data_IF_429718554787
#
_entry.id   IF_429718554787
#
_cell.length_a   1.000
_cell.length_b   1.000
_cell.length_c   1.000
_cell.angle_alpha   90.00
_cell.angle_beta   90.00
_cell.angle_gamma   90.00
#
_symmetry.space_group_name_H-M   'P 1'
#
loop_
_entity.id
_entity.type
_entity.pdbx_description
1 polymer ?
#
# COMPACT_ATOMS: atom_id res chain seq x y z
N UNK A 1 -7.50 7.74 -11.36
CA UNK A 1 -6.12 7.04 -11.40
C UNK A 1 -6.58 6.69 -12.77
N UNK A 2 -5.50 6.66 -13.32
CA UNK A 2 -4.76 5.68 -14.97
C UNK A 2 -5.08 4.15 -15.21
N UNK A 3 -5.81 3.69 -15.62
CA UNK A 3 -6.40 2.40 -16.06
C UNK A 3 -4.88 1.70 -17.03
N UNK A 4 -4.28 0.59 -16.33
CA UNK A 4 -2.87 0.07 -17.09
C UNK A 4 -3.89 -1.13 -17.43
N UNK A 5 -3.49 -1.82 -18.33
CA UNK A 5 -4.53 -2.97 -19.24
C UNK A 5 -2.93 -4.45 -18.61
N UNK A 6 -3.66 -4.68 -17.95
CA UNK A 6 -3.17 -6.64 -18.40
C UNK A 6 -4.01 -7.41 -19.02
N UNK A 7 -2.62 -8.03 -19.74
CA UNK A 7 -3.45 -9.41 -20.38
C UNK A 7 -2.92 -10.67 -19.70
N UNK A 8 -4.12 -11.74 -19.56
CA UNK A 8 -3.91 -12.76 -18.88
C UNK A 8 -4.55 -13.99 -19.85
N UNK A 9 -3.90 -14.92 -19.90
CA UNK A 9 -4.64 -16.24 -20.58
C UNK A 9 -4.90 -16.97 -19.61
N UNK A 10 -6.32 -17.33 -20.01
CA UNK A 10 -7.05 -18.62 -18.55
C UNK A 10 -7.40 -19.61 -19.83
N UNK A 11 -7.76 -20.91 -19.12
CA UNK A 11 -8.58 -21.76 -20.14
C UNK A 11 -10.03 -21.29 -20.13
N UNK A 12 -10.56 -21.82 -21.12
CA UNK A 12 -11.72 -21.23 -21.51
C UNK A 12 -12.46 -21.30 -19.92
N UNK A 13 -12.84 -23.40 -19.89
CA UNK A 13 -13.55 -23.52 -18.55
C UNK A 13 -13.77 -22.52 -17.35
N UNK A 14 -12.18 -21.98 -16.80
CA UNK A 14 -11.88 -21.40 -15.81
C UNK A 14 -12.25 -19.94 -16.19
N UNK A 15 -12.59 -19.31 -17.43
CA UNK A 15 -12.92 -18.01 -18.20
C UNK A 15 -14.31 -18.14 -17.64
N UNK A 16 -14.82 -18.96 -18.17
CA UNK A 16 -16.77 -19.02 -18.67
C UNK A 16 -16.92 -19.13 -16.59
N UNK A 17 -16.65 -19.95 -15.86
CA UNK A 17 -17.04 -20.08 -14.91
C UNK A 17 -16.75 -18.35 -13.86
N UNK A 18 -15.51 -18.08 -14.12
CA UNK A 18 -15.33 -16.74 -13.92
C UNK A 18 -16.28 -15.42 -14.12
N UNK A 19 -16.68 -15.63 -15.27
CA UNK A 19 -17.94 -14.42 -16.01
C UNK A 19 -19.10 -14.74 -14.89
N UNK A 20 -19.87 -15.99 -15.10
CA UNK A 20 -20.84 -16.55 -14.45
C UNK A 20 -20.85 -16.37 -13.11
N UNK A 21 -19.52 -16.39 -12.24
CA UNK A 21 -19.77 -15.54 -11.01
C UNK A 21 -19.42 -14.25 -10.42
N UNK A 22 -18.50 -13.49 -11.63
CA UNK A 22 -18.51 -12.00 -11.29
C UNK A 22 -20.13 -11.41 -11.72
N UNK A 23 -20.88 -11.90 -12.54
CA UNK A 23 -22.10 -11.68 -12.68
C UNK A 23 -23.30 -11.82 -11.80
N UNK A 24 -23.07 -12.97 -11.05
CA UNK A 24 -23.99 -13.75 -9.93
C UNK A 24 -23.73 -12.75 -9.11
N UNK A 25 -22.50 -12.38 -8.91
CA UNK A 25 -22.05 -11.12 -7.44
C UNK A 25 -21.85 -9.88 -7.95
N UNK A 26 -23.12 -9.11 -9.28
CA UNK A 26 -22.81 -8.11 -9.88
C UNK A 26 -21.70 -7.28 -10.01
N UNK A 27 -20.50 -8.05 -10.08
CA UNK A 27 -19.33 -7.25 -9.89
C UNK A 27 -18.66 -7.92 -11.63
N UNK A 28 -17.29 -7.58 -11.36
CA UNK A 28 -16.82 -8.05 -13.07
C UNK A 28 -15.31 -8.45 -13.19
N UNK A 29 -14.79 -9.69 -13.64
CA UNK A 29 -13.42 -10.28 -13.38
C UNK A 29 -11.98 -9.39 -13.20
N UNK A 30 -12.34 -8.12 -13.78
CA UNK A 30 -11.58 -7.24 -13.52
C UNK A 30 -11.34 -6.54 -12.30
N UNK A 31 -12.04 -6.88 -11.49
CA UNK A 31 -12.78 -5.86 -10.24
C UNK A 31 -12.07 -6.82 -9.30
N UNK A 32 -12.97 -8.32 -9.18
CA UNK A 32 -12.18 -9.24 -8.57
C UNK A 32 -10.24 -9.39 -8.70
N UNK A 33 -10.39 -9.29 -9.68
CA UNK A 33 -8.41 -9.59 -9.80
C UNK A 33 -7.87 -8.29 -9.29
N UNK A 34 -8.42 -7.23 -9.36
CA UNK A 34 -8.30 -5.81 -8.72
C UNK A 34 -8.25 -5.89 -7.31
N UNK A 35 -8.81 -6.44 -6.75
CA UNK A 35 -9.45 -6.83 -5.39
C UNK A 35 -8.53 -7.66 -4.71
N UNK A 36 -8.51 -8.60 -5.24
CA UNK A 36 -7.54 -9.79 -5.04
C UNK A 36 -5.71 -9.10 -4.72
N UNK A 37 -5.48 -8.66 -6.39
CA UNK A 37 -4.23 -7.75 -6.37
C UNK A 37 -3.69 -7.04 -5.42
N UNK A 38 -4.98 -6.25 -5.11
CA UNK A 38 -4.98 -5.37 -3.72
C UNK A 38 -4.84 -5.54 -2.60
N UNK A 39 -5.46 -6.79 -2.16
CA UNK A 39 -5.21 -7.41 -0.85
C UNK A 39 -3.93 -8.07 -0.96
N UNK A 40 -3.24 -8.25 -2.09
CA UNK A 40 -2.21 -8.89 -1.93
C UNK A 40 -1.03 -7.74 -1.91
N UNK A 41 -1.26 -6.73 -2.11
CA UNK A 41 -0.37 -5.67 -2.43
C UNK A 41 -0.20 -5.34 -0.93
N UNK A 42 -1.11 -5.19 -0.44
CA UNK A 42 -1.37 -4.38 1.29
C UNK A 42 -0.77 -5.58 1.67
N UNK A 43 -1.08 -6.85 1.59
CA UNK A 43 -0.56 -7.85 2.84
C UNK A 43 1.20 -7.42 2.79
N UNK A 44 1.69 -7.52 1.12
CA UNK A 44 3.12 -6.92 1.11
C UNK A 44 3.42 -6.13 2.03
N UNK A 45 2.63 -4.92 1.36
CA UNK A 45 3.60 -3.58 1.77
C UNK A 45 3.19 -3.54 3.64
N UNK A 46 2.34 -3.78 4.49
CA UNK A 46 2.11 -3.91 5.20
C UNK A 46 3.00 -5.03 6.47
N UNK A 47 3.62 -6.63 5.79
CA UNK A 47 4.77 -6.50 6.20
C UNK A 47 6.13 -5.69 6.63
N UNK A 48 6.24 -4.79 5.10
CA UNK A 48 7.67 -4.11 4.91
C UNK A 48 7.52 -2.63 5.97
N UNK A 49 5.85 -2.95 6.31
CA UNK A 49 5.75 -1.41 7.29
C UNK A 49 5.81 -2.08 8.62
N UNK A 50 5.26 -3.22 9.41
CA UNK A 50 5.69 -3.85 10.56
C UNK A 50 7.32 -4.69 10.48
N UNK A 51 8.00 -4.15 9.29
CA UNK A 51 9.59 -4.35 9.74
C UNK A 51 9.99 -2.53 10.04
N UNK A 52 9.86 -2.29 9.18
CA UNK A 52 10.11 -0.42 9.88
C UNK A 52 9.32 -0.30 11.16
N UNK A 53 8.35 -0.48 11.43
CA UNK A 53 8.02 -0.11 12.76
C UNK A 53 8.48 -1.15 13.95
N UNK A 54 9.44 -2.29 13.34
CA UNK A 54 9.79 -2.83 14.40
C UNK A 54 11.39 -2.96 14.58
N UNK A 55 11.91 -1.85 14.05
CA UNK A 55 13.36 -1.39 14.03
C UNK A 55 13.70 -0.30 14.82
N UNK A 56 14.32 -0.93 16.30
CA UNK A 56 14.57 0.19 17.27
C UNK A 56 15.31 1.66 17.21
N UNK A 57 15.90 1.79 16.24
CA UNK A 57 16.54 3.47 15.69
C UNK A 57 14.97 3.85 15.07
N UNK A 58 13.90 3.48 14.13
CA UNK A 58 13.06 4.44 14.11
C UNK A 58 12.27 4.53 15.42
N UNK A 59 11.89 3.48 15.96
CA UNK A 59 11.36 3.38 17.16
C UNK A 59 11.79 4.52 17.99
N UNK A 60 12.67 4.39 18.70
CA UNK A 60 14.11 5.76 19.46
C UNK A 60 13.48 7.18 18.47
N UNK A 61 13.44 7.15 17.38
CA UNK A 61 13.57 8.67 16.28
C UNK A 61 12.06 9.29 16.36
N UNK A 62 11.23 8.13 16.72
CA UNK A 62 9.72 8.41 16.62
C UNK A 62 9.30 9.08 18.03
N UNK A 63 10.04 8.39 18.93
CA UNK A 63 9.90 8.83 20.20
C UNK A 63 10.50 10.03 20.27
N UNK A 64 11.59 10.48 20.01
CA UNK A 64 12.81 11.50 19.96
C UNK A 64 11.47 12.57 19.36
N UNK A 65 11.02 12.17 18.03
CA UNK A 65 10.20 13.81 17.33
C UNK A 65 8.94 14.28 18.38
N UNK A 66 7.99 12.74 18.95
CA UNK A 66 6.62 13.23 19.57
C UNK A 66 7.39 13.69 20.89
N UNK A 67 8.42 13.89 21.69
CA UNK A 67 8.65 14.46 22.78
C UNK A 67 9.20 15.80 22.48
N UNK A 68 9.70 16.19 21.44
CA UNK A 68 9.78 17.50 20.79
C UNK A 68 9.03 18.33 20.58
N UNK A 69 7.85 17.50 19.82
CA UNK A 69 6.71 18.18 19.23
C UNK A 69 5.50 18.21 21.32
N UNK A 70 5.79 17.40 21.41
CA UNK A 70 4.95 17.46 23.14
C UNK A 70 5.89 18.87 23.87
N UNK A 71 6.88 19.07 24.19
CA UNK A 71 7.42 19.80 24.80
C UNK A 71 7.71 21.22 23.80
N UNK A 72 7.05 21.07 22.71
CA UNK A 72 7.06 22.31 21.66
C UNK A 72 8.49 22.76 21.37
N UNK A 73 9.80 21.65 21.58
CA UNK A 73 10.97 22.07 21.10
C UNK A 73 11.63 21.98 19.54
N UNK A 74 10.50 21.01 18.88
CA UNK A 74 10.39 21.29 17.30
C UNK A 74 10.87 22.19 16.95
N UNK A 75 11.67 22.40 15.45
CA UNK A 75 12.16 23.08 14.80
C UNK A 75 11.58 22.79 14.13
N UNK A 76 11.08 23.66 12.92
CA UNK A 76 10.67 23.14 11.10
C UNK A 76 11.60 23.96 10.32
N UNK A 77 12.39 23.29 9.60
CA UNK A 77 13.13 23.40 8.53
C UNK A 77 12.30 23.49 6.90
N UNK A 78 13.13 24.45 6.62
CA UNK A 78 12.17 24.54 5.11
C UNK A 78 13.57 23.20 4.39
N UNK A 79 13.09 23.03 2.82
CA UNK A 79 13.88 22.28 2.01
C UNK A 79 15.05 22.87 1.86
N UNK A 80 15.35 23.80 1.78
CA UNK A 80 16.83 24.19 1.53
C UNK A 80 17.82 24.48 2.67
N UNK A 81 17.05 24.72 3.99
CA UNK A 81 17.80 24.36 4.98
C UNK A 81 18.46 23.12 5.45
N UNK A 82 17.62 21.62 4.83
CA UNK A 82 17.95 20.25 5.18
C UNK A 82 19.09 19.92 4.14
N UNK A 83 18.54 20.42 2.94
CA UNK A 83 19.00 19.55 1.71
C UNK A 83 19.72 20.54 0.39
N UNK A 84 19.67 21.69 0.45
CA UNK A 84 20.31 22.53 0.07
C UNK A 84 22.24 22.47 0.54
N UNK A 85 23.08 22.05 -0.38
CA UNK A 85 24.24 22.03 -0.48
C UNK A 85 25.27 22.75 0.34
#
# INVERSE_FOLDING_TARGET
MPKTRINISLDQDLADFAKIFATENRTTVADMVTQYLLTLKRKIEGKEIEKILSEPAFQAAMEEAQAKLRNGTAEWHSYDEVFGD
#
